data_IF_005759998265
#
_entry.id   IF_005759998265
#
_cell.length_a   1.000
_cell.length_b   1.000
_cell.length_c   1.000
_cell.angle_alpha   90.00
_cell.angle_beta   90.00
_cell.angle_gamma   90.00
#
_symmetry.space_group_name_H-M   'P 1'
#
loop_
_entity.id
_entity.type
_entity.pdbx_description
1 polymer ?
#
# COMPACT_ATOMS: atom_id res chain seq x y z
N UNK A 1 13.21 -12.80 0.20
CA UNK A 1 13.26 -14.07 1.06
C UNK A 1 14.10 -14.00 2.12
N UNK A 2 13.23 -12.62 3.15
CA UNK A 2 13.73 -13.03 4.32
C UNK A 2 12.50 -13.58 6.17
N UNK A 3 11.32 -13.76 5.09
CA UNK A 3 9.95 -14.20 5.96
C UNK A 3 10.10 -15.37 6.04
N UNK A 4 11.09 -16.46 5.00
CA UNK A 4 11.00 -17.50 5.37
C UNK A 4 11.58 -18.09 6.91
N UNK A 5 12.22 -17.96 6.87
CA UNK A 5 13.48 -18.15 8.31
C UNK A 5 12.87 -17.93 9.51
N UNK A 6 11.84 -17.31 9.56
CA UNK A 6 11.17 -16.83 11.42
C UNK A 6 10.18 -18.14 11.49
N UNK A 7 9.39 -18.72 10.64
CA UNK A 7 8.38 -20.09 10.82
C UNK A 7 8.94 -21.46 11.13
N UNK A 8 10.47 -21.69 10.74
CA UNK A 8 10.85 -22.72 11.33
C UNK A 8 11.67 -22.70 12.44
N UNK A 9 11.21 -21.49 13.71
CA UNK A 9 11.48 -21.75 14.51
C UNK A 9 10.65 -21.63 15.63
N UNK A 10 9.51 -21.89 15.12
CA UNK A 10 8.04 -21.90 15.82
C UNK A 10 7.68 -23.52 16.33
N UNK A 11 8.36 -24.33 15.74
CA UNK A 11 7.87 -25.51 15.51
C UNK A 11 8.20 -26.06 17.33
N UNK A 12 7.35 -26.77 18.28
CA UNK A 12 7.44 -27.29 19.13
C UNK A 12 7.96 -28.66 19.45
N UNK A 13 8.65 -29.42 18.36
CA UNK A 13 9.45 -30.47 18.04
C UNK A 13 10.99 -29.95 18.05
N UNK A 14 11.58 -29.29 19.27
CA UNK A 14 12.79 -28.88 18.94
C UNK A 14 13.95 -29.97 19.01
N UNK A 15 13.97 -30.67 17.47
CA UNK A 15 15.47 -31.47 17.65
C UNK A 15 15.52 -31.44 16.22
N UNK A 16 16.26 -30.22 15.56
CA UNK A 16 16.60 -30.21 14.40
C UNK A 16 18.34 -30.80 14.46
N UNK A 17 17.73 -31.91 13.66
CA UNK A 17 19.57 -33.07 13.65
C UNK A 17 20.50 -31.88 12.70
N UNK A 18 21.13 -30.96 13.08
CA UNK A 18 22.27 -30.64 12.27
C UNK A 18 23.25 -30.90 12.16
N UNK A 19 23.45 -32.40 11.39
CA UNK A 19 24.50 -32.74 10.77
C UNK A 19 25.54 -32.57 10.55
N UNK A 20 26.76 -32.08 11.57
CA UNK A 20 27.70 -30.87 10.85
C UNK A 20 28.56 -31.68 9.56
N UNK A 21 28.40 -33.13 9.29
CA UNK A 21 29.32 -33.71 8.35
C UNK A 21 28.55 -33.35 7.16
N UNK A 22 29.10 -32.77 6.17
CA UNK A 22 28.96 -32.64 4.42
C UNK A 22 28.81 -34.51 4.59
N UNK A 23 27.79 -34.66 3.81
CA UNK A 23 27.45 -36.20 3.41
C UNK A 23 28.10 -36.73 2.20
N UNK A 24 28.99 -37.13 2.13
CA UNK A 24 29.64 -36.88 0.42
C UNK A 24 28.75 -38.39 0.08
N UNK A 25 28.46 -38.64 -1.65
CA UNK A 25 27.47 -39.54 -2.22
C UNK A 25 28.53 -41.01 -1.68
N UNK A 26 29.49 -40.81 -1.41
CA UNK A 26 30.22 -42.24 -0.99
C UNK A 26 30.38 -42.73 0.45
N UNK A 27 30.13 -41.93 1.60
CA UNK A 27 30.21 -42.29 2.44
C UNK A 27 28.51 -42.78 3.16
N UNK A 28 27.53 -42.25 2.38
CA UNK A 28 25.84 -42.81 2.53
C UNK A 28 25.97 -44.42 1.51
N UNK A 29 26.78 -45.27 2.22
CA UNK A 29 25.74 -46.70 1.73
C UNK A 29 24.81 -46.81 1.59
N UNK A 30 23.69 -46.90 0.64
CA UNK A 30 22.45 -46.51 0.95
C UNK A 30 21.90 -47.96 1.43
N UNK A 31 22.00 -48.21 2.88
CA UNK A 31 21.42 -49.41 3.43
C UNK A 31 19.80 -49.27 2.93
N UNK A 32 19.64 -50.62 1.92
CA UNK A 32 18.04 -50.88 1.21
C UNK A 32 17.06 -50.77 2.34
N UNK A 33 15.97 -50.42 2.38
CA UNK A 33 15.44 -50.05 3.64
C UNK A 33 14.42 -51.50 3.99
N UNK A 34 15.01 -52.02 4.96
CA UNK A 34 14.43 -53.31 5.78
C UNK A 34 12.48 -53.06 6.10
N UNK A 35 11.80 -53.35 4.66
CA UNK A 35 10.28 -53.63 4.88
C UNK A 35 10.10 -54.99 5.81
N UNK A 36 9.77 -54.67 7.28
CA UNK A 36 9.49 -55.32 7.68
C UNK A 36 8.12 -56.28 7.53
N UNK A 37 6.99 -55.53 6.71
CA UNK A 37 6.14 -55.92 6.56
C UNK A 37 5.70 -55.13 5.01
N UNK A 38 5.16 -56.05 3.96
CA UNK A 38 4.77 -55.55 3.09
C UNK A 38 2.82 -55.79 3.48
N UNK A 39 2.17 -54.77 3.45
CA UNK A 39 0.81 -54.87 3.61
C UNK A 39 -0.17 -56.05 2.72
N UNK A 40 -0.29 -56.94 3.23
CA UNK A 40 -1.48 -57.63 1.87
C UNK A 40 -2.05 -57.29 0.63
N UNK A 41 -2.65 -55.93 1.64
CA UNK A 41 -3.57 -55.44 0.68
C UNK A 41 -3.17 -53.80 0.99
N UNK A 42 -3.00 -53.06 -0.31
CA UNK A 42 -2.65 -51.74 -0.64
C UNK A 42 -4.21 -51.30 -1.18
N UNK A 43 -5.15 -50.32 -0.43
CA UNK A 43 -5.97 -50.32 -0.85
C UNK A 43 -6.13 -49.84 -2.29
N UNK A 44 -6.87 -49.96 -3.17
CA UNK A 44 -7.00 -49.81 -4.53
C UNK A 44 -7.26 -48.25 -4.76
N UNK A 45 -6.32 -47.54 -5.10
CA UNK A 45 -7.04 -45.27 -4.88
C UNK A 45 -8.09 -45.27 -5.78
N UNK A 46 -9.23 -44.42 -5.11
CA UNK A 46 -10.36 -44.24 -5.04
C UNK A 46 -10.28 -43.24 -6.37
N UNK A 47 -9.95 -43.49 -7.75
CA UNK A 47 -10.44 -42.57 -8.67
C UNK A 47 -11.30 -41.88 -8.91
N UNK A 48 -12.62 -42.18 -8.24
CA UNK A 48 -13.80 -41.49 -8.86
C UNK A 48 -13.67 -39.87 -8.05
N UNK A 49 -12.48 -40.10 -6.88
CA UNK A 49 -12.29 -38.53 -6.51
C UNK A 49 -12.20 -37.56 -8.02
N UNK A 50 -11.10 -38.11 -8.84
CA UNK A 50 -10.54 -36.87 -9.92
C UNK A 50 -11.60 -36.96 -10.50
N UNK A 51 -12.87 -36.98 -10.52
CA UNK A 51 -13.79 -36.68 -11.65
C UNK A 51 -14.66 -36.22 -11.08
N UNK A 52 -14.61 -35.14 -10.51
CA UNK A 52 -15.79 -33.87 -9.96
C UNK A 52 -16.52 -34.06 -11.38
N UNK A 53 -17.63 -34.37 -11.11
CA UNK A 53 -19.07 -34.21 -12.47
C UNK A 53 -19.01 -32.52 -12.47
N UNK A 54 -18.55 -32.44 -14.18
CA UNK A 54 -18.89 -31.23 -14.44
C UNK A 54 -20.28 -30.61 -13.57
N UNK A 55 -20.07 -29.73 -12.50
CA UNK A 55 -21.79 -29.37 -12.93
C UNK A 55 -21.59 -28.08 -13.74
N UNK A 56 -23.13 -28.05 -14.49
CA UNK A 56 -23.17 -27.17 -15.60
C UNK A 56 -23.21 -25.79 -15.15
N UNK A 57 -22.86 -25.48 -14.16
CA UNK A 57 -22.16 -24.24 -13.73
C UNK A 57 -20.65 -23.42 -13.51
N UNK A 58 -19.80 -24.66 -14.04
CA UNK A 58 -18.80 -24.71 -13.70
C UNK A 58 -18.09 -24.00 -15.52
N UNK A 59 -18.65 -23.99 -16.26
CA UNK A 59 -17.69 -23.94 -17.51
C UNK A 59 -18.30 -22.69 -17.75
N UNK A 60 -19.26 -21.79 -17.82
CA UNK A 60 -19.66 -20.45 -17.90
C UNK A 60 -18.94 -19.54 -16.81
N UNK A 61 -18.64 -20.24 -15.72
CA UNK A 61 -17.79 -19.09 -14.87
C UNK A 61 -16.35 -18.61 -15.33
N UNK A 62 -15.96 -19.91 -16.01
CA UNK A 62 -14.66 -19.96 -16.60
C UNK A 62 -14.46 -19.16 -17.84
N UNK A 63 -15.42 -19.61 -18.82
CA UNK A 63 -15.37 -18.16 -20.05
C UNK A 63 -15.73 -17.12 -19.66
N UNK A 64 -16.50 -16.61 -18.63
CA UNK A 64 -16.22 -15.37 -18.48
C UNK A 64 -14.92 -14.84 -17.51
N UNK A 65 -14.29 -15.46 -16.96
CA UNK A 65 -13.19 -15.22 -16.00
C UNK A 65 -11.70 -15.03 -17.41
N UNK A 66 -11.80 -15.56 -18.49
CA UNK A 66 -11.15 -15.41 -19.38
C UNK A 66 -11.29 -14.47 -19.94
N UNK A 67 -12.71 -13.99 -20.46
CA UNK A 67 -13.19 -12.29 -21.31
C UNK A 67 -12.66 -11.34 -19.92
N UNK A 68 -12.83 -11.61 -18.23
CA UNK A 68 -12.67 -10.31 -18.12
C UNK A 68 -11.04 -9.99 -17.66
N UNK A 69 -10.08 -11.29 -17.90
CA UNK A 69 -8.77 -11.48 -17.91
C UNK A 69 -8.31 -10.61 -18.86
N UNK A 70 -8.38 -10.61 -20.57
CA UNK A 70 -8.27 -10.74 -21.39
C UNK A 70 -8.64 -9.05 -21.87
N UNK A 71 -9.62 -8.77 -21.39
CA UNK A 71 -9.73 -7.12 -21.19
C UNK A 71 -8.82 -6.60 -20.34
N UNK A 72 -8.72 -6.82 -19.08
CA UNK A 72 -7.85 -6.07 -18.48
C UNK A 72 -6.45 -6.45 -19.22
N UNK A 73 -5.88 -7.26 -19.85
CA UNK A 73 -4.97 -7.37 -20.73
C UNK A 73 -4.99 -6.45 -21.67
N UNK A 74 -5.94 -6.28 -22.54
CA UNK A 74 -6.31 -5.18 -23.57
C UNK A 74 -6.06 -3.63 -22.76
N UNK A 75 -6.90 -3.35 -21.75
CA UNK A 75 -7.23 -2.21 -21.09
C UNK A 75 -4.82 -1.89 -20.75
N UNK A 76 -4.44 -3.27 -20.28
CA UNK A 76 -3.34 -2.62 -19.78
C UNK A 76 -2.27 -2.40 -20.70
N UNK A 77 -2.37 -3.22 -21.55
CA UNK A 77 -1.29 -2.92 -22.94
C UNK A 77 -2.15 -1.62 -23.54
N UNK A 78 -3.19 -1.40 -24.01
CA UNK A 78 -3.40 0.01 -24.34
C UNK A 78 -2.53 1.46 -23.64
N UNK A 79 -2.69 1.20 -22.17
CA UNK A 79 -2.26 2.12 -21.38
C UNK A 79 -0.58 2.04 -21.40
N UNK A 80 -0.08 0.88 -21.57
CA UNK A 80 1.47 0.65 -21.89
C UNK A 80 1.89 1.26 -22.94
N UNK A 81 1.20 1.24 -24.08
CA UNK A 81 1.55 2.00 -25.51
C UNK A 81 1.51 3.52 -25.38
N UNK A 82 0.59 3.77 -24.75
CA UNK A 82 0.06 5.41 -24.63
C UNK A 82 1.56 6.35 -23.70
N UNK A 83 1.82 5.01 -22.58
CA UNK A 83 3.16 5.47 -21.57
C UNK A 83 4.50 5.09 -22.37
N UNK A 84 4.80 4.29 -23.55
CA UNK A 84 5.85 3.88 -23.42
C UNK A 84 6.42 5.17 -25.07
N UNK A 85 5.45 5.62 -25.65
CA UNK A 85 5.56 6.37 -26.45
C UNK A 85 6.37 7.80 -25.88
N UNK A 86 7.77 7.50 -25.99
CA UNK A 86 8.74 8.29 -25.77
C UNK A 86 8.38 9.55 -26.46
N UNK A 87 8.98 10.63 -26.16
CA UNK A 87 8.23 11.77 -27.52
C UNK A 87 9.20 11.70 -28.46
N UNK A 88 10.36 11.04 -28.46
CA UNK A 88 10.95 11.17 -29.61
C UNK A 88 9.95 9.59 -30.48
N UNK A 89 9.50 8.64 -30.04
CA UNK A 89 8.46 7.89 -31.18
C UNK A 89 7.61 8.38 -31.65
N UNK A 90 6.92 9.21 -30.39
CA UNK A 90 5.72 10.05 -31.09
C UNK A 90 6.20 11.31 -32.19
N UNK A 91 7.83 11.34 -32.01
CA UNK A 91 7.70 12.33 -33.49
C UNK A 91 8.21 11.52 -34.83
N UNK A 92 8.28 10.27 -34.16
CA UNK A 92 8.62 9.48 -35.45
C UNK A 92 7.53 8.06 -35.85
N UNK A 93 6.33 8.67 -36.27
CA UNK A 93 5.45 7.88 -36.65
C UNK A 93 5.16 7.02 -38.04
N UNK A 94 6.63 6.17 -38.54
CA UNK A 94 6.54 5.29 -39.31
C UNK A 94 6.41 5.38 -40.90
N UNK A 95 6.85 6.79 -41.10
CA UNK A 95 6.98 7.43 -42.08
C UNK A 95 7.95 8.32 -42.53
N UNK A 96 9.02 8.99 -43.69
CA UNK A 96 10.00 9.48 -43.75
C UNK A 96 9.20 10.80 -43.50
N UNK A 97 9.31 11.55 -42.52
CA UNK A 97 8.80 13.11 -42.24
C UNK A 97 9.94 13.61 -42.62
N UNK A 98 9.74 15.01 -43.68
CA UNK A 98 11.01 15.95 -43.92
C UNK A 98 11.04 16.93 -42.52
N UNK A 99 12.31 16.76 -42.10
CA UNK A 99 12.57 17.30 -40.38
C UNK A 99 12.15 18.71 -40.68
N UNK A 100 12.02 19.37 -41.80
CA UNK A 100 12.09 20.73 -42.58
C UNK A 100 10.66 21.44 -42.46
N UNK A 101 9.99 20.35 -42.25
CA UNK A 101 7.92 20.63 -42.43
C UNK A 101 7.66 21.66 -41.28
N UNK A 102 6.42 22.65 -41.66
CA UNK A 102 5.99 23.20 -40.54
C UNK A 102 5.33 22.37 -39.80
N UNK A 103 4.71 21.30 -40.11
CA UNK A 103 3.88 20.04 -39.37
C UNK A 103 5.25 19.35 -38.28
N UNK A 104 5.95 19.37 -38.39
CA UNK A 104 7.12 18.74 -37.97
C UNK A 104 7.53 20.08 -36.39
N UNK A 105 7.74 21.19 -36.85
CA UNK A 105 8.40 22.54 -35.59
C UNK A 105 6.83 22.95 -34.89
N UNK A 106 5.57 22.27 -35.60
CA UNK A 106 4.33 22.46 -34.33
C UNK A 106 4.54 21.07 -33.89
N UNK A 107 4.49 20.41 -34.06
CA UNK A 107 4.77 18.69 -33.02
C UNK A 107 5.64 19.04 -32.17
N UNK A 108 7.16 19.61 -32.25
CA UNK A 108 7.87 19.66 -31.50
C UNK A 108 7.32 20.89 -30.70
N UNK A 109 7.17 21.80 -30.60
CA UNK A 109 6.02 22.87 -29.79
C UNK A 109 5.67 22.06 -28.90
N UNK A 110 4.56 21.58 -29.84
CA UNK A 110 3.17 20.43 -28.80
C UNK A 110 4.11 19.92 -27.68
N UNK A 111 5.04 19.08 -27.76
CA UNK A 111 5.40 18.03 -27.01
C UNK A 111 6.48 19.29 -25.93
N UNK A 112 7.30 20.50 -26.30
CA UNK A 112 7.51 20.83 -25.19
C UNK A 112 6.51 21.47 -24.37
N UNK A 113 6.14 22.12 -25.06
CA UNK A 113 4.65 23.19 -23.81
C UNK A 113 3.82 22.04 -23.28
N UNK A 114 3.79 21.28 -23.82
CA UNK A 114 2.83 19.36 -22.68
C UNK A 114 4.00 19.27 -21.68
N UNK A 115 5.37 19.49 -22.24
CA UNK A 115 6.74 18.94 -20.51
C UNK A 115 6.46 20.27 -19.84
N UNK A 116 6.51 21.61 -20.17
CA UNK A 116 6.43 22.70 -19.51
C UNK A 116 5.11 22.36 -18.71
N UNK A 117 4.16 22.35 -19.11
CA UNK A 117 2.48 22.23 -18.31
C UNK A 117 2.59 20.83 -17.55
N UNK A 118 3.23 19.96 -17.87
CA UNK A 118 3.73 18.81 -16.70
C UNK A 118 4.39 19.30 -15.51
N UNK A 119 5.83 19.97 -15.81
CA UNK A 119 6.32 20.34 -15.09
C UNK A 119 5.73 21.47 -13.94
N UNK A 120 4.87 22.16 -14.54
CA UNK A 120 4.29 23.44 -13.76
C UNK A 120 3.48 22.75 -12.50
N UNK A 121 2.44 21.80 -13.10
CA UNK A 121 1.50 21.16 -12.93
C UNK A 121 2.11 19.95 -11.31
N UNK A 122 2.95 19.47 -11.90
CA UNK A 122 4.05 19.20 -10.54
C UNK A 122 4.73 19.93 -9.54
N UNK A 123 4.88 21.32 -9.86
CA UNK A 123 5.41 22.19 -8.65
C UNK A 123 4.64 22.68 -8.16
N UNK A 124 3.00 22.42 -8.86
CA UNK A 124 1.94 23.41 -7.71
C UNK A 124 1.43 22.84 -7.26
N UNK A 125 1.42 21.03 -7.16
CA UNK A 125 1.07 19.81 -6.85
C UNK A 125 2.13 20.17 -5.40
N UNK A 126 3.42 20.06 -5.44
CA UNK A 126 4.11 20.73 -4.15
C UNK A 126 3.94 21.53 -3.60
N UNK A 127 4.09 22.75 -4.38
CA UNK A 127 2.92 23.35 -3.32
C UNK A 127 2.41 23.71 -2.73
N UNK A 128 1.30 22.98 -2.63
CA UNK A 128 0.39 22.72 -2.74
C UNK A 128 0.24 21.76 -1.26
N UNK A 129 0.55 21.00 -1.61
CA UNK A 129 1.19 19.73 -0.41
C UNK A 129 2.08 20.32 0.57
N UNK A 130 3.01 21.04 0.36
CA UNK A 130 4.04 21.96 1.38
C UNK A 130 2.69 22.85 2.08
N UNK A 131 1.85 23.67 1.56
CA UNK A 131 1.22 24.29 1.86
C UNK A 131 -0.04 24.11 2.80
N UNK A 132 -0.89 22.68 2.50
CA UNK A 132 -1.63 22.01 3.79
C UNK A 132 -0.67 21.17 4.92
N UNK A 133 0.48 20.93 4.63
CA UNK A 133 1.31 20.73 5.69
C UNK A 133 1.76 21.45 6.81
N UNK A 134 2.34 22.99 6.20
CA UNK A 134 2.13 23.62 7.45
C UNK A 134 0.46 23.98 7.84
N UNK A 135 -0.73 24.08 7.15
CA UNK A 135 -1.79 24.76 7.68
C UNK A 135 -2.09 23.61 8.84
N UNK A 136 -1.84 22.24 8.67
CA UNK A 136 -2.38 21.30 9.41
C UNK A 136 -0.98 21.24 11.04
N UNK A 137 0.21 21.78 10.85
CA UNK A 137 1.02 22.16 11.78
C UNK A 137 0.76 23.71 12.59
N UNK A 138 0.26 24.40 12.30
CA UNK A 138 -0.42 25.77 12.62
C UNK A 138 -1.59 25.03 13.53
N UNK A 139 -2.46 24.47 12.98
CA UNK A 139 -3.71 23.66 13.67
C UNK A 139 -3.45 23.02 15.01
N UNK A 140 -2.01 22.31 14.79
CA UNK A 140 -1.57 21.45 15.56
C UNK A 140 -0.98 21.51 16.96
N UNK A 141 -0.55 23.36 16.76
CA UNK A 141 0.35 23.95 17.54
C UNK A 141 -0.41 24.74 18.24
N UNK A 142 -2.00 25.49 17.99
CA UNK A 142 -2.64 26.18 17.92
C UNK A 142 -3.75 25.53 19.10
N UNK A 143 -3.97 24.05 19.08
CA UNK A 143 -4.84 22.79 19.53
C UNK A 143 -3.97 22.60 20.85
N UNK A 144 -2.30 23.01 20.61
CA UNK A 144 -1.90 22.09 21.85
C UNK A 144 -1.11 23.26 22.83
N UNK A 145 -1.41 24.39 22.52
CA UNK A 145 -1.42 25.74 23.25
C UNK A 145 -2.67 25.84 24.55
N UNK A 146 -4.19 25.22 22.97
CA UNK A 146 -5.48 25.18 24.21
C UNK A 146 -5.43 24.26 24.87
N UNK A 147 -4.99 22.89 24.93
CA UNK A 147 -4.75 21.71 25.57
C UNK A 147 -4.24 22.06 26.82
N UNK A 148 -2.67 22.91 26.72
CA UNK A 148 -2.17 23.40 28.04
C UNK A 148 -2.85 24.44 28.99
N UNK A 149 -3.61 25.65 28.28
CA UNK A 149 -4.74 26.31 29.06
C UNK A 149 -5.83 25.54 29.78
N UNK A 150 -6.37 24.62 29.03
CA UNK A 150 -7.29 24.14 29.87
C UNK A 150 -7.02 23.31 30.76
N UNK A 151 -5.69 22.39 30.80
CA UNK A 151 -4.90 21.69 31.70
C UNK A 151 -4.89 22.74 32.77
N UNK A 152 -3.90 23.76 32.58
CA UNK A 152 -3.82 25.05 33.79
C UNK A 152 -5.44 25.37 34.64
N UNK A 153 -6.29 25.59 33.49
CA UNK A 153 -8.16 25.55 34.17
C UNK A 153 -8.43 25.23 35.19
N UNK A 154 -8.32 23.45 34.85
CA UNK A 154 -8.59 22.18 35.33
C UNK A 154 -8.10 21.94 36.81
N UNK A 155 -6.74 22.22 36.46
CA UNK A 155 -5.63 22.59 38.10
C UNK A 155 -6.29 23.20 38.66
N UNK A 156 -6.67 24.32 38.47
CA UNK A 156 -6.71 26.03 39.48
C UNK A 156 -8.10 25.36 40.14
N UNK A 157 -9.22 25.39 38.88
CA UNK A 157 -10.83 24.70 39.16
C UNK A 157 -10.84 23.50 40.27
N UNK A 158 -9.83 22.41 39.87
CA UNK A 158 -9.66 21.72 40.94
C UNK A 158 -9.06 21.51 42.60
N UNK A 159 -7.98 22.93 42.58
CA UNK A 159 -7.67 22.81 43.77
C UNK A 159 -9.03 23.64 44.79
N UNK A 160 -9.69 24.72 44.10
CA UNK A 160 -10.81 26.06 44.20
C UNK A 160 -11.58 24.37 44.84
N UNK A 161 -12.20 23.45 43.83
CA UNK A 161 -13.05 22.77 44.56
C UNK A 161 -12.90 21.92 46.06
N UNK A 162 -11.57 22.10 46.13
CA UNK A 162 -10.54 21.13 47.04
C UNK A 162 -10.71 21.66 48.24
N UNK A 163 -10.94 23.45 48.03
CA UNK A 163 -10.66 24.31 49.11
C UNK A 163 -12.71 24.63 49.48
N UNK A 164 -13.10 24.08 48.68
CA UNK A 164 -15.14 24.46 48.93
C UNK A 164 -15.29 23.38 49.47
N UNK A 165 -14.60 22.21 49.60
CA UNK A 165 -14.76 21.05 50.38
C UNK A 165 -14.73 20.68 51.84
N UNK A 166 -13.67 21.59 51.88
CA UNK A 166 -12.84 21.82 52.82
C UNK A 166 -13.77 22.28 53.99
N UNK A 167 -14.55 23.84 53.64
CA UNK A 167 -15.52 24.58 54.34
C UNK A 167 -16.86 23.72 54.35
N UNK A 168 -17.06 22.70 53.62
CA UNK A 168 -18.09 21.82 53.95
C UNK A 168 -18.74 22.19 52.98
N UNK A 169 -19.44 22.82 51.77
CA UNK A 169 -19.76 22.91 50.58
C UNK A 169 -20.27 21.29 50.14
N UNK A 170 -21.94 21.07 50.04
CA UNK A 170 -22.11 19.90 49.26
C UNK A 170 -21.67 19.57 47.82
N UNK A 171 -21.57 18.70 47.36
CA UNK A 171 -21.02 18.09 45.95
C UNK A 171 -21.74 19.22 44.66
N UNK A 172 -22.82 18.88 44.98
CA UNK A 172 -23.44 19.59 44.34
C UNK A 172 -23.48 21.21 43.73
N UNK A 173 -23.47 21.99 44.44
CA UNK A 173 -23.16 23.43 44.80
C UNK A 173 -21.62 23.35 44.28
N UNK A 174 -20.93 22.59 43.97
CA UNK A 174 -19.22 23.07 43.05
C UNK A 174 -19.62 23.69 42.00
N UNK A 175 -19.01 24.43 41.61
CA UNK A 175 -18.57 24.60 40.07
C UNK A 175 -18.05 23.87 39.47
N UNK A 176 -19.13 24.06 38.10
CA UNK A 176 -19.26 22.75 37.00
C UNK A 176 -17.65 22.58 36.42
N UNK A 177 -17.00 21.30 35.70
CA UNK A 177 -15.69 21.37 35.16
C UNK A 177 -15.35 22.27 34.06
N UNK A 178 -14.69 23.01 33.79
CA UNK A 178 -13.84 24.02 32.72
C UNK A 178 -14.24 22.80 31.50
N UNK A 179 -14.80 22.90 30.51
CA UNK A 179 -14.93 22.33 28.80
C UNK A 179 -14.10 22.68 27.94
N UNK A 180 -13.23 21.87 27.27
CA UNK A 180 -12.32 21.71 26.52
C UNK A 180 -13.70 22.32 25.01
N UNK A 181 -13.19 23.47 24.33
CA UNK A 181 -13.82 23.41 23.33
C UNK A 181 -13.34 22.35 21.99
N UNK A 182 -14.29 22.75 20.76
CA UNK A 182 -14.00 21.57 19.74
C UNK A 182 -12.35 22.12 18.94
N UNK A 183 -11.50 21.01 18.68
CA UNK A 183 -10.46 20.92 17.93
C UNK A 183 -10.85 22.14 16.50
N UNK A 184 -9.72 22.81 16.04
CA UNK A 184 -9.78 23.60 15.03
C UNK A 184 -9.97 22.62 13.96
N UNK A 185 -11.15 22.65 12.74
CA UNK A 185 -11.30 21.87 11.59
C UNK A 185 -9.99 22.75 10.24
N UNK A 186 -9.32 21.73 9.98
CA UNK A 186 -8.98 22.19 9.08
C UNK A 186 -10.07 22.35 7.77
N UNK A 187 -10.14 23.57 6.95
CA UNK A 187 -11.13 23.34 5.90
C UNK A 187 -10.41 22.66 4.90
N UNK A 188 -11.29 21.56 4.81
CA UNK A 188 -11.58 20.17 3.70
C UNK A 188 -11.55 20.97 2.41
N UNK A 189 -10.26 21.14 2.30
CA UNK A 189 -10.39 21.54 0.41
C UNK A 189 -10.47 19.92 -0.36
N UNK A 190 -11.29 19.82 -0.33
CA UNK A 190 -12.14 18.11 -1.40
C UNK A 190 -10.59 17.69 -1.88
N UNK A 191 -9.74 16.92 -1.66
CA UNK A 191 -8.98 16.52 -2.60
C UNK A 191 -8.82 14.94 -2.18
N UNK A 192 -9.55 14.12 -2.19
CA UNK A 192 -9.71 12.68 -2.70
C UNK A 192 -8.72 11.90 -3.01
N UNK A 193 -7.17 12.61 -2.98
CA UNK A 193 -6.74 12.52 -3.92
C UNK A 193 -5.09 11.87 -3.51
N UNK A 194 -4.81 12.06 -2.45
CA UNK A 194 -3.53 11.77 -2.06
C UNK A 194 -3.41 10.17 -1.21
N UNK A 195 -3.77 9.53 -2.10
CA UNK A 195 -3.93 8.12 -1.93
C UNK A 195 -3.01 7.20 -3.04
N UNK A 196 -2.74 8.06 -4.14
CA UNK A 196 -2.03 8.08 -5.15
C UNK A 196 -0.38 7.91 -4.62
N UNK A 197 -0.20 6.32 -4.35
CA UNK A 197 1.34 5.86 -4.84
C UNK A 197 2.38 6.47 -4.59
N UNK A 198 3.48 6.50 -3.67
CA UNK A 198 4.63 6.87 -3.97
C UNK A 198 5.32 6.02 -5.28
N UNK A 199 4.76 6.43 -6.56
CA UNK A 199 5.82 6.00 -7.36
C UNK A 199 7.12 6.15 -7.51
N UNK A 200 7.85 5.14 -7.45
CA UNK A 200 8.95 5.64 -7.47
C UNK A 200 9.29 6.88 -8.87
N UNK A 201 9.91 7.81 -8.69
CA UNK A 201 10.58 9.11 -9.72
C UNK A 201 11.73 8.21 -9.85
N UNK A 202 11.32 7.41 -11.35
CA UNK A 202 12.22 6.75 -12.31
C UNK A 202 12.72 7.78 -13.00
N UNK A 203 14.32 8.10 -12.47
CA UNK A 203 15.07 8.54 -13.06
C UNK A 203 15.33 8.57 -14.37
N UNK A 204 15.30 7.81 -15.39
CA UNK A 204 15.23 7.82 -16.70
C UNK A 204 15.33 8.90 -17.84
N UNK A 205 16.12 9.55 -16.93
CA UNK A 205 16.38 10.73 -18.01
C UNK A 205 18.32 10.73 -18.20
N UNK A 206 18.42 10.28 -18.77
CA UNK A 206 19.91 9.93 -18.94
C UNK A 206 19.88 9.37 -21.01
#
# INVERSE_FOLDING_TARGET
MRTLYMHLGQTSAGSLLLSAPKIKSYDAAIVTPVVQHVPHSIPTPNWLLLTPEPSEGSYKTRETAVTVRDQILEEANATMEEKAATDRAKLFKAKAQCLSSDEFYEAVKGIEEGRKAREAEKEAKKVARQRRKELKEEIEREWAAMKERHAAEVEAWSEECSKLLGVGTRKKDLPPKPKLGKKPVIPVVDDEEDKLEEEPMDDSDV
#
